data_IF_448600558233
#
_entry.id   IF_448600558233
#
_cell.length_a   1.000
_cell.length_b   1.000
_cell.length_c   1.000
_cell.angle_alpha   90.00
_cell.angle_beta   90.00
_cell.angle_gamma   90.00
#
_symmetry.space_group_name_H-M   'P 1'
#
loop_
_entity.id
_entity.type
_entity.pdbx_description
1 polymer ?
#
# COMPACT_ATOMS: atom_id res chain seq x y z
N UNK A 1 16.26 13.43 1.98
CA UNK A 1 16.67 13.71 0.81
C UNK A 1 15.58 13.61 -0.44
N UNK A 2 15.23 14.35 -1.42
CA UNK A 2 14.06 13.93 -2.29
C UNK A 2 14.31 12.53 -3.11
N UNK A 3 15.78 12.41 -3.31
CA UNK A 3 16.68 11.36 -4.52
C UNK A 3 16.25 9.85 -3.70
N UNK A 4 16.25 9.79 -2.20
CA UNK A 4 16.28 8.42 -1.93
C UNK A 4 14.71 8.32 -1.92
N UNK A 5 13.64 9.18 -2.10
CA UNK A 5 12.17 8.76 -2.32
C UNK A 5 11.85 8.34 -3.63
N UNK A 6 12.77 8.97 -4.69
CA UNK A 6 12.50 8.43 -5.86
C UNK A 6 13.06 7.31 -6.65
N UNK A 7 14.28 6.75 -5.84
CA UNK A 7 14.51 5.66 -5.93
C UNK A 7 13.94 4.50 -4.97
N UNK A 8 13.80 4.65 -3.91
CA UNK A 8 13.20 3.56 -3.32
C UNK A 8 11.25 3.53 -4.06
N UNK A 9 10.63 4.28 -4.71
CA UNK A 9 9.84 4.26 -5.49
C UNK A 9 9.73 3.57 -7.39
N UNK A 10 11.51 4.02 -7.23
CA UNK A 10 11.49 3.08 -8.94
C UNK A 10 11.76 1.62 -8.32
N UNK A 11 12.54 1.09 -7.00
CA UNK A 11 12.73 0.01 -6.56
C UNK A 11 11.55 -1.19 -6.46
N UNK A 12 10.35 -0.35 -5.68
CA UNK A 12 9.38 -1.00 -5.73
C UNK A 12 8.44 -1.08 -6.62
N UNK A 13 8.18 -0.22 -7.61
CA UNK A 13 7.71 -0.96 -8.78
C UNK A 13 8.70 -1.62 -9.81
N UNK A 14 10.37 -2.05 -9.36
CA UNK A 14 10.61 -2.78 -10.19
C UNK A 14 10.54 -4.17 -9.60
N UNK A 15 10.51 -3.93 -8.28
CA UNK A 15 9.70 -5.30 -7.89
C UNK A 15 8.73 -6.17 -8.45
N UNK A 16 7.34 -4.82 -8.17
CA UNK A 16 6.56 -5.85 -7.91
C UNK A 16 5.73 -5.29 -9.34
N UNK A 17 6.39 -4.22 -10.50
CA UNK A 17 5.42 -3.94 -11.47
C UNK A 17 5.01 -4.35 -12.45
N UNK A 18 5.45 -5.90 -12.32
CA UNK A 18 5.06 -6.78 -13.11
C UNK A 18 3.75 -7.68 -12.82
N UNK A 19 3.73 -7.62 -11.37
CA UNK A 19 2.51 -7.52 -10.60
C UNK A 19 0.62 -7.24 -11.22
N UNK A 20 0.10 -7.87 -11.95
CA UNK A 20 -1.28 -7.16 -12.07
C UNK A 20 -2.09 -6.74 -11.35
N UNK A 21 -2.17 -5.62 -11.26
CA UNK A 21 -3.49 -5.09 -10.06
C UNK A 21 -4.27 -4.20 -10.52
N UNK A 22 -5.50 -4.04 -10.19
CA UNK A 22 -6.55 -3.07 -11.06
C UNK A 22 -5.85 -1.29 -10.61
N UNK A 23 -6.73 -0.55 -11.73
CA UNK A 23 -6.39 1.17 -11.51
C UNK A 23 -6.35 1.31 -10.25
N UNK A 24 -7.75 1.25 -9.43
CA UNK A 24 -7.95 1.41 -8.48
C UNK A 24 -6.68 0.80 -7.31
N UNK A 25 -5.97 -0.09 -6.64
CA UNK A 25 -5.10 -0.68 -6.20
C UNK A 25 -3.88 -0.27 -7.24
N UNK A 26 -3.73 0.08 -7.62
CA UNK A 26 -2.45 1.71 -8.23
C UNK A 26 -2.63 2.41 -7.83
N UNK A 27 -4.05 2.89 -7.68
CA UNK A 27 -4.09 4.80 -7.35
C UNK A 27 -4.03 4.44 -5.85
N UNK A 28 -4.13 3.20 -5.22
CA UNK A 28 -3.78 3.61 -3.32
C UNK A 28 -1.97 2.76 -3.10
N UNK A 29 -1.52 1.99 -4.26
CA UNK A 29 -0.14 1.92 -3.71
C UNK A 29 0.63 2.80 -4.29
N UNK A 30 0.23 3.90 -5.16
CA UNK A 30 0.80 5.20 -5.49
C UNK A 30 0.95 6.37 -4.52
N UNK A 31 -0.44 6.43 -3.74
CA UNK A 31 -0.16 7.29 -3.31
C UNK A 31 0.31 7.16 -1.44
N UNK A 32 0.45 5.75 -1.37
CA UNK A 32 0.96 4.94 0.05
C UNK A 32 2.62 5.75 -0.83
N UNK A 33 3.31 5.18 -2.00
CA UNK A 33 4.62 5.42 -2.08
C UNK A 33 5.23 7.04 -2.20
N UNK A 34 4.07 7.50 -2.38
CA UNK A 34 4.10 9.49 -2.01
C UNK A 34 4.28 9.85 -1.14
N UNK A 35 3.25 9.27 -0.29
CA UNK A 35 3.21 9.05 1.45
C UNK A 35 4.96 8.89 1.87
N UNK A 36 5.19 7.79 1.45
CA UNK A 36 6.69 7.13 1.97
C UNK A 36 6.55 6.79 3.08
N UNK A 37 8.03 6.00 3.84
CA UNK A 37 7.62 5.00 4.98
C UNK A 37 7.70 5.66 5.53
N UNK A 38 6.61 5.39 6.79
CA UNK A 38 5.92 5.87 7.91
C UNK A 38 5.30 7.35 7.71
N UNK A 39 5.09 7.84 6.00
CA UNK A 39 4.81 9.02 5.93
C UNK A 39 3.24 9.35 6.16
N UNK A 40 2.49 7.72 6.08
CA UNK A 40 1.20 7.75 5.97
C UNK A 40 0.81 7.14 7.36
N UNK A 41 0.73 7.85 7.53
CA UNK A 41 -0.21 8.36 9.58
C UNK A 41 -0.64 7.11 9.95
N UNK A 42 -1.04 6.10 10.73
CA UNK A 42 -1.49 5.44 10.92
C UNK A 42 -2.27 4.24 10.18
N UNK A 43 -1.54 4.33 9.07
CA UNK A 43 -1.73 3.41 8.00
C UNK A 43 -2.41 2.78 7.09
N UNK A 44 -2.30 2.38 6.09
CA UNK A 44 -3.92 2.05 5.23
C UNK A 44 -4.67 1.54 6.15
N UNK A 45 -6.18 2.00 6.38
CA UNK A 45 -7.14 1.19 6.97
C UNK A 45 -8.00 0.38 5.88
N UNK A 46 -9.25 -0.46 5.68
CA UNK A 46 -10.10 -0.65 4.78
C UNK A 46 -10.91 1.19 4.70
N UNK A 47 -10.90 1.73 5.69
CA UNK A 47 -11.81 2.75 5.69
C UNK A 47 -11.18 4.12 4.95
N UNK A 48 -10.19 4.00 4.99
CA UNK A 48 -8.64 4.75 3.96
C UNK A 48 -9.01 4.41 2.78
N UNK A 49 -8.71 2.95 1.93
CA UNK A 49 -9.04 2.58 1.33
C UNK A 49 -10.42 2.73 0.31
N UNK A 50 -11.61 2.57 0.85
CA UNK A 50 -12.69 3.01 0.55
C UNK A 50 -12.72 4.66 0.46
N UNK A 51 -12.18 5.57 0.96
CA UNK A 51 -12.23 6.93 0.71
C UNK A 51 -11.86 7.12 -0.38
N UNK A 52 -10.45 6.57 -0.92
CA UNK A 52 -9.18 6.95 -2.08
C UNK A 52 -10.21 6.66 -3.34
N UNK A 53 -10.79 4.91 -2.72
CA UNK A 53 -11.13 4.59 -4.18
C UNK A 53 -13.05 4.28 -5.11
N UNK A 54 -13.78 4.84 -3.24
CA UNK A 54 -15.09 4.97 -3.33
C UNK A 54 -16.03 3.42 -3.66
N UNK A 55 -14.95 2.27 -3.43
CA UNK A 55 -15.58 1.01 -3.38
C UNK A 55 -16.74 0.48 -1.94
N UNK A 56 -17.19 -0.44 -2.28
CA UNK A 56 -17.97 -0.86 -0.82
C UNK A 56 -16.73 -1.23 0.24
N UNK A 57 -17.12 -1.49 1.31
CA UNK A 57 -16.28 -2.23 2.45
C UNK A 57 -15.87 -3.91 2.04
N UNK A 58 -16.63 -4.40 1.49
CA UNK A 58 -16.17 -5.50 1.17
C UNK A 58 -15.57 -5.79 -0.26
N UNK A 59 -15.61 -4.93 -1.02
CA UNK A 59 -14.77 -5.10 -2.24
C UNK A 59 -13.57 -4.11 -1.59
N UNK A 60 -13.25 -3.47 -1.09
CA UNK A 60 -11.96 -2.99 -0.42
C UNK A 60 -11.21 -3.98 0.49
N UNK A 61 -12.12 -4.74 1.34
CA UNK A 61 -11.12 -5.88 1.98
C UNK A 61 -10.69 -6.95 0.89
N UNK A 62 -11.30 -7.14 0.33
CA UNK A 62 -11.66 -8.13 -1.00
C UNK A 62 -10.21 -7.42 -1.69
N UNK A 63 -9.99 -6.54 -2.30
CA UNK A 63 -8.68 -6.08 -2.59
C UNK A 63 -7.51 -5.13 -2.25
N UNK A 64 -7.78 -4.96 -0.86
CA UNK A 64 -6.60 -5.32 0.26
C UNK A 64 -6.04 -6.58 0.62
N UNK A 65 -7.04 -7.67 0.89
CA UNK A 65 -6.53 -9.36 1.05
C UNK A 65 -5.93 -9.15 -0.63
N UNK A 66 -5.66 -9.27 -1.71
CA UNK A 66 -5.70 -9.27 -3.12
C UNK A 66 -3.96 -8.47 -2.93
N UNK A 67 -3.80 -7.14 -2.43
CA UNK A 67 -2.57 -6.83 -2.20
C UNK A 67 -1.70 -7.64 -1.55
N UNK A 68 -2.30 -7.62 -0.06
CA UNK A 68 -1.44 -8.93 0.25
C UNK A 68 -1.29 -10.22 -0.03
N UNK A 69 -2.37 -10.55 -0.57
CA UNK A 69 -2.11 -11.97 -0.99
C UNK A 69 -0.63 -11.75 -2.00
N UNK A 70 -0.67 -11.19 -2.90
CA UNK A 70 0.65 -10.50 -4.37
C UNK A 70 1.62 -10.17 -2.97
N UNK A 71 2.14 -9.75 -1.74
CA UNK A 71 2.84 -9.52 -0.91
C UNK A 71 3.32 -7.55 -1.38
N UNK A 72 2.57 -6.94 -1.69
CA UNK A 72 2.54 -5.39 -2.02
C UNK A 72 2.27 -4.63 -0.92
N UNK A 73 1.40 -5.54 0.27
CA UNK A 73 1.12 -4.91 1.41
C UNK A 73 1.63 -5.47 2.54
N UNK A 74 2.08 -5.33 3.49
CA UNK A 74 2.43 -6.03 4.61
C UNK A 74 1.37 -5.43 5.65
N UNK A 75 0.70 -6.23 6.86
CA UNK A 75 -0.03 -5.72 8.14
C UNK A 75 1.00 -5.03 8.86
N UNK A 76 1.14 -3.81 9.56
CA UNK A 76 1.48 -3.58 10.59
C UNK A 76 1.15 -3.87 11.61
N UNK A 77 2.12 -4.24 13.01
CA UNK A 77 2.18 -4.33 13.90
C UNK A 77 0.90 -3.98 15.12
N UNK A 78 -0.20 -4.94 15.00
CA UNK A 78 -1.56 -4.29 15.48
C UNK A 78 -2.42 -5.27 15.26
N UNK A 79 -3.60 -5.87 16.16
CA UNK A 79 -4.77 -6.36 16.37
C UNK A 79 -5.71 -5.57 16.87
N UNK A 80 -7.03 -6.65 16.18
CA UNK A 80 -8.38 -5.93 16.67
C UNK A 80 -8.80 -4.68 15.76
N UNK A 81 -9.67 -3.76 16.32
CA UNK A 81 -9.96 -2.08 15.92
C UNK A 81 -9.26 -1.67 14.75
N UNK A 82 -7.81 -1.83 15.49
CA UNK A 82 -6.69 -1.12 14.81
C UNK A 82 -5.81 -1.33 13.52
N UNK A 83 -6.27 -3.12 12.78
CA UNK A 83 -5.77 -3.19 12.09
C UNK A 83 -5.50 -2.39 10.73
N UNK A 84 -4.22 -2.06 10.51
CA UNK A 84 -3.77 -1.30 9.08
C UNK A 84 -2.31 -1.58 8.57
N UNK A 85 -2.01 -1.37 7.32
CA UNK A 85 -1.22 -2.18 6.18
C UNK A 85 -0.42 -1.06 5.63
N UNK A 86 0.95 -1.26 5.35
CA UNK A 86 1.59 -0.14 4.84
C UNK A 86 2.48 -1.47 3.69
N UNK A 87 3.41 -0.38 2.79
CA UNK A 87 3.77 -1.15 1.91
C UNK A 87 4.89 -1.97 2.10
N UNK A 88 4.71 -3.27 1.16
CA UNK A 88 6.43 -4.47 1.69
C UNK A 88 7.39 -3.36 1.06
N UNK A 89 8.07 -2.27 1.73
CA UNK A 89 8.46 -1.55 1.24
C UNK A 89 10.35 -2.36 1.08
N UNK A 90 10.76 -2.43 -0.24
CA UNK A 90 12.06 -2.66 -0.22
C UNK A 90 13.36 -2.75 0.35
N UNK A 91 13.92 -3.04 1.29
CA UNK A 91 15.49 -2.55 1.80
C UNK A 91 16.51 -2.26 0.89
N UNK A 92 16.61 -0.66 1.13
CA UNK A 92 17.72 -0.39 0.79
C UNK A 92 18.78 -0.27 1.57
N UNK A 93 19.68 -0.87 0.95
CA UNK A 93 20.93 -1.35 0.69
C UNK A 93 22.13 0.62 0.86
#
# INVERSE_FOLDING_TARGET
MLIGKVLLKARFWDLYGRISITDRQRKVVSRLLEAGPGGFTGGLTTRKYMGMTKTSRATSYREISDLLDKGLLCQNPGKGRSVSYDLAWPEVD
#
